data_IF_881706036983
#
_entry.id   IF_881706036983
#
_cell.length_a   1.000
_cell.length_b   1.000
_cell.length_c   1.000
_cell.angle_alpha   90.00
_cell.angle_beta   90.00
_cell.angle_gamma   90.00
#
_symmetry.space_group_name_H-M   'P 1'
#
loop_
_entity.id
_entity.type
_entity.pdbx_description
1 polymer ?
#
# COMPACT_ATOMS: atom_id res chain seq x y z
N UNK A 1 29.31 -5.53 7.82
CA UNK A 1 27.96 -6.59 7.46
C UNK A 1 28.54 -7.74 8.06
N UNK A 2 27.90 -8.43 9.15
CA UNK A 2 28.71 -9.29 9.51
C UNK A 2 28.10 -10.61 8.99
N UNK A 3 29.63 -11.43 8.25
CA UNK A 3 29.11 -12.46 7.30
C UNK A 3 28.35 -14.13 8.08
N UNK A 4 28.53 -14.09 9.52
CA UNK A 4 27.60 -15.27 10.00
C UNK A 4 26.28 -14.92 10.15
N UNK A 5 25.12 -13.87 9.54
CA UNK A 5 24.26 -13.37 9.69
C UNK A 5 23.95 -13.02 8.80
N UNK A 6 24.58 -12.61 7.60
CA UNK A 6 24.23 -12.44 6.21
C UNK A 6 25.31 -12.72 5.35
N UNK A 7 25.83 -13.81 4.65
CA UNK A 7 26.72 -14.43 3.69
C UNK A 7 26.55 -13.56 2.66
N UNK A 8 25.74 -13.78 2.23
CA UNK A 8 25.18 -13.47 0.82
C UNK A 8 25.12 -11.99 0.77
N UNK A 9 24.73 -11.14 1.69
CA UNK A 9 24.95 -10.10 1.93
C UNK A 9 26.10 -9.09 1.55
N UNK A 10 27.19 -9.68 2.67
CA UNK A 10 28.55 -9.57 3.09
C UNK A 10 29.16 -9.77 1.68
N UNK A 11 28.89 -10.70 0.84
CA UNK A 11 29.52 -10.81 -0.46
C UNK A 11 28.66 -9.74 -1.48
N UNK A 12 27.57 -9.60 -1.30
CA UNK A 12 27.42 -8.69 -2.56
C UNK A 12 27.63 -7.19 -1.94
N UNK A 13 27.86 -6.33 -1.13
CA UNK A 13 27.98 -4.96 -0.48
C UNK A 13 29.17 -4.97 -0.64
N UNK A 14 29.42 -3.82 -1.71
CA UNK A 14 31.43 -3.08 -1.67
C UNK A 14 31.12 -1.58 -1.47
N UNK A 15 32.00 -0.96 -1.02
CA UNK A 15 32.37 0.00 -0.87
C UNK A 15 32.28 1.11 -1.83
N UNK A 16 30.87 2.24 -2.26
CA UNK A 16 30.74 2.88 -3.66
C UNK A 16 29.54 2.31 -4.24
N UNK A 17 28.92 1.35 -3.98
CA UNK A 17 27.16 1.05 -4.44
C UNK A 17 26.53 2.47 -3.71
N UNK A 18 25.62 2.42 -5.22
CA UNK A 18 24.99 3.72 -4.95
C UNK A 18 23.54 3.18 -3.96
N UNK A 19 23.18 4.54 -2.99
CA UNK A 19 21.62 4.52 -2.01
C UNK A 19 20.66 3.36 -2.97
N UNK A 20 20.82 3.40 -4.11
CA UNK A 20 19.49 2.05 -4.93
C UNK A 20 19.72 1.06 -4.97
N UNK A 21 21.65 0.63 -5.19
CA UNK A 21 21.57 -0.82 -4.96
C UNK A 21 21.98 -1.09 -4.30
N UNK A 22 22.36 -0.46 -3.04
CA UNK A 22 22.38 -0.83 -1.94
C UNK A 22 20.94 -1.11 -1.19
N UNK A 23 20.11 -0.46 -1.62
CA UNK A 23 18.33 -0.88 -0.89
C UNK A 23 17.67 -1.98 -1.79
N UNK A 24 18.38 -1.85 -3.07
CA UNK A 24 17.28 -3.45 -3.77
C UNK A 24 17.84 -4.30 -3.15
N UNK A 25 19.07 -4.59 -3.23
CA UNK A 25 19.75 -5.78 -2.40
C UNK A 25 19.84 -6.33 -1.00
N UNK A 26 19.65 -4.84 -0.29
CA UNK A 26 19.84 -5.16 1.13
C UNK A 26 18.24 -5.43 1.18
N UNK A 27 17.55 -5.16 0.73
CA UNK A 27 15.83 -5.17 1.20
C UNK A 27 15.69 -6.88 0.54
N UNK A 28 16.08 -7.63 -0.59
CA UNK A 28 16.21 -8.61 -1.08
C UNK A 28 16.91 -9.41 -0.03
N UNK A 29 17.92 -9.73 0.62
CA UNK A 29 18.33 -10.41 1.15
C UNK A 29 18.25 -10.52 2.76
N UNK A 30 17.76 -9.22 3.62
CA UNK A 30 18.06 -9.00 4.44
C UNK A 30 16.77 -8.68 5.05
N UNK A 31 15.92 -7.19 4.59
CA UNK A 31 14.99 -6.80 5.61
C UNK A 31 13.33 -7.44 4.83
N UNK A 32 13.13 -8.05 3.75
CA UNK A 32 12.05 -9.33 3.51
C UNK A 32 11.31 -9.70 4.65
N UNK A 33 12.71 -10.84 4.97
CA UNK A 33 11.89 -11.41 6.28
C UNK A 33 11.45 -10.69 7.15
N UNK A 34 12.22 -9.98 8.04
CA UNK A 34 11.64 -9.04 9.18
C UNK A 34 10.58 -8.05 8.66
N UNK A 35 10.62 -7.92 7.51
CA UNK A 35 9.29 -6.96 7.17
C UNK A 35 8.06 -7.27 6.85
N UNK A 36 7.51 -8.83 6.21
CA UNK A 36 7.02 -9.84 6.62
C UNK A 36 6.98 -9.81 8.17
N UNK A 37 7.46 -10.62 8.82
CA UNK A 37 7.03 -10.38 10.43
C UNK A 37 6.57 -9.46 10.98
N UNK A 38 7.28 -8.40 10.57
CA UNK A 38 6.63 -7.09 11.29
C UNK A 38 5.06 -7.09 10.96
N UNK A 39 5.09 -6.61 9.29
CA UNK A 39 3.44 -6.95 9.39
C UNK A 39 2.40 -7.40 9.73
N UNK A 40 2.67 -8.27 9.84
CA UNK A 40 2.03 -9.96 10.44
C UNK A 40 2.02 -9.47 11.99
N UNK A 41 2.90 -9.60 12.82
CA UNK A 41 2.98 -9.28 13.95
C UNK A 41 2.12 -7.92 13.97
N UNK A 42 2.26 -6.77 13.66
CA UNK A 42 1.38 -5.61 14.00
C UNK A 42 -0.22 -5.98 13.66
N UNK A 43 -0.34 -6.68 12.64
CA UNK A 43 -1.65 -7.09 11.79
C UNK A 43 -2.27 -7.76 13.26
N UNK A 44 -1.66 -8.92 13.60
CA UNK A 44 -2.04 -9.49 14.94
C UNK A 44 -2.20 -8.42 15.78
N UNK A 45 -1.67 -7.87 16.05
CA UNK A 45 -1.35 -6.65 17.49
C UNK A 45 -2.61 -6.48 17.35
N UNK A 46 -2.95 -5.73 16.24
CA UNK A 46 -4.26 -4.86 15.43
C UNK A 46 -6.08 -5.61 15.79
N UNK A 47 -5.65 -6.67 15.34
CA UNK A 47 -6.65 -7.82 15.52
C UNK A 47 -7.31 -7.85 16.47
N UNK A 48 -5.74 -7.82 18.20
CA UNK A 48 -6.18 -7.78 19.52
C UNK A 48 -6.34 -6.73 20.43
N UNK A 49 -5.94 -5.74 19.94
CA UNK A 49 -6.37 -4.26 20.26
C UNK A 49 -7.95 -4.25 19.82
N UNK A 50 -8.40 -4.04 18.89
CA UNK A 50 -9.44 -3.98 18.23
C UNK A 50 -10.55 -5.16 18.09
N UNK A 51 -10.12 -6.55 18.96
CA UNK A 51 -11.22 -7.39 18.78
C UNK A 51 -12.62 -7.02 19.59
N UNK A 52 -12.82 -6.17 20.55
CA UNK A 52 -13.73 -5.70 20.75
C UNK A 52 -15.06 -5.31 19.62
N UNK A 53 -14.21 -4.44 19.40
CA UNK A 53 -14.92 -3.37 18.20
C UNK A 53 -14.64 -4.32 17.00
N UNK A 54 -14.21 -5.16 16.03
CA UNK A 54 -14.60 -6.11 15.33
C UNK A 54 -15.75 -6.83 15.94
N UNK A 55 -15.80 -7.40 17.17
CA UNK A 55 -16.48 -8.43 17.45
C UNK A 55 -17.86 -7.88 17.23
N UNK A 56 -17.90 -6.46 17.82
CA UNK A 56 -19.26 -5.28 17.36
C UNK A 56 -19.58 -5.10 16.18
N UNK A 57 -18.91 -5.23 15.55
CA UNK A 57 -19.59 -4.99 13.75
C UNK A 57 -20.06 -6.20 13.67
N UNK A 58 -19.40 -7.71 13.65
CA UNK A 58 -20.05 -8.61 13.07
C UNK A 58 -21.23 -8.74 13.73
N UNK A 59 -21.47 -8.43 14.82
CA UNK A 59 -22.84 -8.62 15.98
C UNK A 59 -23.78 -7.80 15.14
N UNK A 60 -23.49 -6.54 14.71
CA UNK A 60 -24.17 -5.33 14.13
C UNK A 60 -24.72 -5.57 12.79
N UNK A 61 -23.84 -6.35 12.26
CA UNK A 61 -24.25 -6.97 11.10
C UNK A 61 -25.10 -8.20 10.54
N UNK A 62 -24.84 -9.20 11.51
CA UNK A 62 -25.86 -10.67 11.93
C UNK A 62 -26.96 -9.66 12.65
N UNK A 63 -27.34 -8.47 13.42
CA UNK A 63 -28.51 -8.39 14.42
C UNK A 63 -29.60 -7.42 13.39
N UNK A 64 -28.83 -6.56 12.61
CA UNK A 64 -29.24 -5.59 12.15
C UNK A 64 -29.53 -5.64 10.58
N UNK A 65 -28.77 -6.84 10.25
CA UNK A 65 -28.68 -6.50 8.36
C UNK A 65 -27.86 -5.94 7.68
N UNK A 66 -27.46 -4.94 8.56
CA UNK A 66 -26.54 -3.03 8.39
C UNK A 66 -27.95 -2.12 9.05
N UNK A 67 -27.17 -1.25 9.44
CA UNK A 67 -28.07 0.01 10.04
C UNK A 67 -28.68 0.84 8.47
N UNK A 68 -29.40 0.47 8.13
CA UNK A 68 -30.84 1.44 7.44
C UNK A 68 -30.85 2.53 7.19
N UNK A 69 -29.37 3.09 6.80
CA UNK A 69 -29.21 4.79 6.91
C UNK A 69 -29.83 5.11 5.30
N UNK A 70 -30.41 6.34 5.41
CA UNK A 70 -30.79 7.14 3.88
C UNK A 70 -29.60 7.22 2.67
N UNK A 71 -28.62 7.58 3.67
CA UNK A 71 -27.55 7.89 2.49
C UNK A 71 -26.04 7.05 2.44
N UNK A 72 -26.77 5.29 2.83
CA UNK A 72 -26.06 4.30 2.38
C UNK A 72 -26.43 3.20 1.81
N UNK A 73 -26.03 2.34 0.51
CA UNK A 73 -26.69 1.58 0.03
C UNK A 73 -26.95 0.43 0.80
N UNK A 74 -28.07 -0.28 0.64
CA UNK A 74 -28.04 -1.39 1.15
C UNK A 74 -27.18 -2.27 1.64
N UNK A 75 -26.89 -2.72 2.66
CA UNK A 75 -26.23 -4.54 2.38
C UNK A 75 -26.40 -5.49 1.74
N UNK A 76 -27.13 -6.10 1.89
CA UNK A 76 -27.12 -6.88 0.83
C UNK A 76 -26.16 -6.68 -0.81
N UNK A 77 -26.75 -5.01 -1.78
CA UNK A 77 -25.81 -4.55 -2.56
C UNK A 77 -25.08 -4.77 -2.51
N UNK A 78 -24.30 -3.92 -1.57
CA UNK A 78 -22.74 -4.02 -0.99
C UNK A 78 -21.94 -5.03 -1.15
N UNK A 79 -22.50 -6.11 -0.10
CA UNK A 79 -22.14 -7.34 -0.15
C UNK A 79 -22.16 -8.29 -1.62
N UNK A 80 -23.50 -8.14 -2.49
CA UNK A 80 -23.15 -8.60 -4.09
C UNK A 80 -22.29 -7.59 -4.87
N UNK A 81 -21.47 -6.92 -4.78
CA UNK A 81 -20.69 -6.23 -5.24
C UNK A 81 -19.51 -6.54 -4.90
N UNK A 82 -19.22 -6.76 -3.54
CA UNK A 82 -18.32 -7.19 -2.54
C UNK A 82 -17.76 -8.79 -3.52
N UNK A 83 -18.87 -9.78 -3.66
CA UNK A 83 -18.73 -10.89 -3.71
C UNK A 83 -18.28 -10.86 -5.39
N UNK A 84 -19.08 -10.23 -6.28
CA UNK A 84 -19.01 -10.35 -7.75
C UNK A 84 -17.99 -9.84 -8.22
N UNK A 85 -17.24 -8.79 -7.82
CA UNK A 85 -15.73 -8.39 -7.35
C UNK A 85 -14.84 -9.48 -7.43
N UNK A 86 -14.67 -9.52 -6.01
CA UNK A 86 -13.98 -10.79 -5.69
C UNK A 86 -13.71 -12.03 -6.18
N UNK A 87 -15.31 -12.47 -6.27
CA UNK A 87 -15.30 -13.99 -7.25
C UNK A 87 -15.27 -13.97 -8.67
N UNK A 88 -15.40 -12.49 -9.50
CA UNK A 88 -15.34 -12.23 -10.81
C UNK A 88 -13.56 -12.23 -10.84
N UNK A 89 -12.98 -11.61 -10.06
CA UNK A 89 -11.30 -11.20 -10.02
C UNK A 89 -10.59 -13.16 -9.78
N UNK A 90 -11.47 -13.89 -9.34
CA UNK A 90 -11.30 -15.21 -8.72
C UNK A 90 -11.20 -15.81 -10.11
N UNK A 91 -12.15 -16.09 -11.18
CA UNK A 91 -12.58 -16.27 -12.11
C UNK A 91 -11.78 -16.31 -13.53
N UNK A 92 -11.17 -14.86 -13.12
CA UNK A 92 -10.12 -14.06 -14.32
C UNK A 92 -8.80 -14.52 -14.02
N UNK A 93 -8.77 -14.94 -12.74
CA UNK A 93 -7.10 -15.31 -12.74
C UNK A 93 -7.10 -16.90 -12.77
N UNK A 94 -8.48 -17.33 -12.45
CA UNK A 94 -8.36 -18.77 -12.97
C UNK A 94 -8.35 -19.07 -14.24
N UNK A 95 -8.58 -18.26 -14.96
CA UNK A 95 -8.78 -18.80 -16.65
C UNK A 95 -7.63 -18.20 -17.16
N UNK A 96 -6.54 -17.32 -16.42
CA UNK A 96 -5.46 -16.54 -16.78
C UNK A 96 -4.52 -17.45 -16.54
N UNK A 97 -4.57 -17.94 -15.40
CA UNK A 97 -3.22 -18.90 -14.68
C UNK A 97 -4.31 -20.23 -13.72
N UNK A 98 -4.25 -21.32 -14.89
CA UNK A 98 -5.01 -22.26 -14.21
C UNK A 98 -3.75 -23.32 -13.69
N UNK A 99 -3.04 -23.00 -13.62
CA UNK A 99 -1.60 -23.93 -12.80
C UNK A 99 -2.09 -23.19 -11.12
N UNK A 100 -2.53 -22.52 -10.90
CA UNK A 100 -2.31 -22.02 -9.57
C UNK A 100 -3.69 -22.93 -8.75
N UNK A 101 -3.70 -23.65 -7.98
CA UNK A 101 -5.12 -24.11 -6.93
C UNK A 101 -5.80 -22.71 -7.30
N UNK A 102 -7.10 -23.28 -7.31
CA UNK A 102 -8.39 -22.05 -7.29
C UNK A 102 -8.58 -21.93 -5.63
N UNK A 103 -8.49 -22.93 -5.18
CA UNK A 103 -8.75 -22.29 -3.26
C UNK A 103 -7.73 -21.46 -2.88
N UNK A 104 -6.49 -21.25 -3.26
CA UNK A 104 -5.55 -20.14 -2.78
C UNK A 104 -6.21 -18.90 -3.40
N UNK A 105 -6.52 -18.59 -4.67
CA UNK A 105 -7.35 -17.94 -5.41
C UNK A 105 -8.56 -17.19 -4.75
N UNK A 106 -9.52 -17.98 -4.52
CA UNK A 106 -10.58 -17.63 -3.57
C UNK A 106 -10.50 -17.30 -1.77
N UNK A 107 -9.43 -17.82 -0.82
CA UNK A 107 -9.35 -17.74 0.06
C UNK A 107 -8.73 -15.91 0.21
N UNK A 108 -7.38 -16.32 -0.73
CA UNK A 108 -6.95 -14.33 -0.82
C UNK A 108 -7.84 -13.25 -1.36
N UNK A 109 -8.84 -13.84 -2.28
CA UNK A 109 -9.38 -12.46 -2.95
C UNK A 109 -10.97 -12.10 -2.07
N UNK A 110 -11.44 -13.75 -1.27
CA UNK A 110 -12.43 -13.40 -0.91
C UNK A 110 -12.55 -13.45 0.95
N UNK A 111 -11.75 -14.17 1.58
CA UNK A 111 -11.96 -14.63 2.81
C UNK A 111 -10.73 -13.52 2.95
N UNK A 112 -9.48 -13.86 3.28
CA UNK A 112 -8.25 -12.79 3.31
C UNK A 112 -8.48 -10.92 3.31
N UNK A 113 -8.69 -10.87 2.23
CA UNK A 113 -9.25 -9.62 1.75
C UNK A 113 -10.58 -8.86 2.12
N UNK A 114 -11.29 -9.60 2.24
CA UNK A 114 -12.39 -9.51 3.13
C UNK A 114 -12.09 -8.81 4.88
N UNK A 115 -11.25 -9.90 5.45
CA UNK A 115 -10.67 -9.71 6.24
C UNK A 115 -9.53 -8.37 6.95
N UNK A 116 -8.89 -7.98 5.51
CA UNK A 116 -7.87 -7.09 5.90
C UNK A 116 -9.00 -6.12 5.79
N UNK A 117 -9.66 -5.96 5.26
CA UNK A 117 -10.33 -4.55 4.43
C UNK A 117 -11.04 -4.10 5.76
N UNK A 118 -11.93 -5.00 6.42
CA UNK A 118 -12.35 -5.20 7.99
C UNK A 118 -11.31 -4.76 8.99
N UNK A 119 -10.72 -5.11 8.86
CA UNK A 119 -9.01 -4.60 10.01
C UNK A 119 -8.44 -3.22 9.38
N UNK A 120 -8.31 -3.11 8.44
CA UNK A 120 -7.98 -1.59 7.70
C UNK A 120 -8.84 -0.63 8.13
N UNK A 121 -10.32 -0.62 7.96
CA UNK A 121 -11.04 0.57 7.96
C UNK A 121 -11.37 0.60 9.41
N UNK A 122 -11.05 -0.44 10.79
CA UNK A 122 -10.95 -0.02 12.07
C UNK A 122 -9.94 0.39 12.59
N UNK A 123 -8.47 0.13 11.67
CA UNK A 123 -7.69 0.71 12.21
C UNK A 123 -7.27 2.09 12.11
N UNK A 124 -7.89 2.11 10.53
CA UNK A 124 -7.76 3.86 10.15
C UNK A 124 -8.64 4.67 11.49
N UNK A 125 -10.02 3.76 11.28
CA UNK A 125 -11.04 4.84 12.07
C UNK A 125 -10.80 5.02 13.63
N UNK A 126 -9.76 4.19 14.44
CA UNK A 126 -9.87 4.25 15.30
C UNK A 126 -8.38 4.53 16.36
N UNK A 127 -7.42 4.14 15.21
CA UNK A 127 -5.72 4.32 15.05
C UNK A 127 -5.37 5.41 14.54
N UNK A 128 -5.97 5.40 13.68
CA UNK A 128 -5.59 6.38 12.19
C UNK A 128 -4.58 5.71 11.71
N UNK A 129 -3.99 4.36 11.55
CA UNK A 129 -2.60 3.93 10.64
C UNK A 129 -3.13 2.25 10.48
N UNK A 130 -3.14 1.89 9.53
CA UNK A 130 -2.85 0.48 8.95
C UNK A 130 -1.21 0.19 7.92
N UNK A 131 -0.58 -1.07 8.44
CA UNK A 131 0.37 -1.31 8.15
C UNK A 131 0.27 -1.52 6.87
N UNK A 132 1.81 -0.94 6.03
CA UNK A 132 1.53 -1.25 4.43
C UNK A 132 2.40 -2.54 4.29
N UNK A 133 1.73 -3.92 3.60
CA UNK A 133 2.39 -4.99 3.18
C UNK A 133 2.98 -5.01 2.20
N UNK A 134 4.21 -5.02 1.71
CA UNK A 134 5.09 -5.31 0.48
C UNK A 134 4.83 -6.54 -0.09
N UNK A 135 4.10 -6.54 -1.58
CA UNK A 135 4.19 -7.95 -1.82
C UNK A 135 3.76 -9.30 -1.49
N UNK A 136 2.56 -8.94 -0.92
CA UNK A 136 1.47 -10.46 -0.27
C UNK A 136 1.57 -11.14 -0.75
N UNK A 137 0.98 -11.29 -2.49
CA UNK A 137 0.83 -12.48 -3.24
C UNK A 137 2.37 -13.28 -3.68
N UNK A 138 3.85 -12.46 -3.68
CA UNK A 138 4.88 -13.59 -3.80
C UNK A 138 4.64 -14.08 -2.21
N UNK A 139 4.68 -13.75 -1.66
CA UNK A 139 4.75 -14.51 -0.28
C UNK A 139 4.07 -15.33 -0.40
N UNK A 140 2.56 -15.24 -0.36
CA UNK A 140 1.12 -16.62 -0.62
C UNK A 140 1.82 -17.46 -2.10
N UNK A 141 2.37 -17.35 -2.73
CA UNK A 141 3.15 -17.86 -3.81
C UNK A 141 3.78 -18.69 -3.27
N UNK A 142 4.85 -18.46 -2.84
CA UNK A 142 6.19 -18.31 -2.22
C UNK A 142 5.96 -19.94 -1.17
N UNK A 143 4.99 -20.19 -0.45
CA UNK A 143 4.58 -20.76 0.30
C UNK A 143 3.41 -22.05 -0.33
N UNK A 144 3.00 -22.01 -1.76
CA UNK A 144 2.61 -22.68 -2.63
C UNK A 144 3.72 -23.89 -2.91
N UNK A 145 3.08 -25.10 -3.92
CA UNK A 145 4.08 -25.95 -4.22
C UNK A 145 4.40 -25.57 -6.07
N UNK A 146 3.87 -24.13 -6.24
CA UNK A 146 3.62 -23.60 -8.00
C UNK A 146 5.46 -23.53 -8.38
N UNK A 147 5.54 -24.14 -9.67
CA UNK A 147 6.67 -23.95 -10.38
C UNK A 147 6.31 -23.09 -11.71
N UNK A 148 5.74 -22.48 -12.04
CA UNK A 148 5.45 -21.48 -13.36
C UNK A 148 5.97 -20.06 -12.96
N UNK A 149 5.49 -19.72 -14.14
CA UNK A 149 6.04 -18.11 -13.87
C UNK A 149 5.15 -17.01 -13.99
N UNK A 150 3.94 -17.38 -14.70
CA UNK A 150 2.29 -16.68 -14.98
C UNK A 150 1.95 -16.30 -13.40
N UNK A 151 1.47 -17.43 -12.68
CA UNK A 151 1.31 -17.26 -10.96
C UNK A 151 2.10 -16.08 -10.16
N UNK A 152 3.19 -16.28 -10.58
CA UNK A 152 4.30 -14.88 -9.55
C UNK A 152 3.78 -13.91 -10.05
N UNK A 153 3.84 -13.29 -11.66
CA UNK A 153 3.12 -12.08 -11.26
C UNK A 153 1.87 -11.51 -11.46
N UNK A 154 0.91 -12.58 -11.99
CA UNK A 154 -0.65 -12.67 -11.90
C UNK A 154 -1.36 -12.95 -10.57
N UNK A 155 -1.39 -11.85 -10.15
CA UNK A 155 -2.12 -12.00 -8.61
C UNK A 155 -3.94 -11.73 -8.71
N UNK A 156 -4.82 -12.75 -7.98
CA UNK A 156 -6.06 -12.11 -8.21
C UNK A 156 -5.97 -11.48 -7.12
N UNK A 157 -7.30 -10.28 -7.43
CA UNK A 157 -7.57 -9.03 -6.83
C UNK A 157 -7.02 -9.57 -4.51
N UNK A 158 -6.50 -8.78 -4.55
CA UNK A 158 -5.88 -8.61 -2.91
C UNK A 158 -6.20 -7.38 -2.45
N UNK A 159 -6.98 -7.24 -1.01
CA UNK A 159 -6.84 -6.19 -0.51
C UNK A 159 -5.53 -5.52 0.55
N UNK A 160 -5.04 -4.59 0.37
CA UNK A 160 -3.78 -4.11 0.77
C UNK A 160 -4.05 -2.69 1.69
N UNK A 161 -5.77 -3.21 1.90
CA UNK A 161 -6.03 -2.33 2.91
C UNK A 161 -6.64 -0.37 2.64
N UNK A 162 -5.96 -0.22 1.44
CA UNK A 162 -7.24 1.12 0.89
C UNK A 162 -8.55 1.11 1.37
N UNK A 163 -8.94 0.07 1.67
CA UNK A 163 -10.37 0.31 2.47
C UNK A 163 -10.54 1.44 3.49
N UNK A 164 -9.61 1.28 4.16
CA UNK A 164 -9.05 2.36 5.57
C UNK A 164 -8.91 3.85 5.11
N UNK A 165 -8.60 4.39 4.20
CA UNK A 165 -8.61 5.35 3.58
C UNK A 165 -10.04 5.93 2.98
N UNK A 166 -10.55 4.81 2.19
CA UNK A 166 -11.25 5.06 1.57
C UNK A 166 -12.43 5.12 2.55
N UNK A 167 -12.85 4.49 3.23
CA UNK A 167 -13.78 4.75 4.94
C UNK A 167 -13.91 6.02 5.47
N UNK A 168 -12.50 6.83 5.60
CA UNK A 168 -12.25 7.83 6.26
C UNK A 168 -12.78 8.77 4.79
N UNK A 169 -12.65 8.72 3.93
CA UNK A 169 -13.09 9.67 2.67
C UNK A 169 -14.58 9.87 2.57
N UNK A 170 -15.32 8.76 3.10
CA UNK A 170 -16.55 8.50 2.91
C UNK A 170 -17.19 9.04 4.13
N UNK A 171 -16.53 9.05 5.30
CA UNK A 171 -16.81 9.98 6.48
C UNK A 171 -16.41 11.41 6.20
N UNK A 172 -15.44 11.85 5.85
CA UNK A 172 -15.21 13.40 5.44
C UNK A 172 -16.51 13.68 4.69
N UNK A 173 -16.25 13.07 3.49
CA UNK A 173 -17.70 13.37 2.56
C UNK A 173 -19.20 13.42 3.62
N UNK A 174 -19.36 12.81 4.20
CA UNK A 174 -20.30 13.22 5.11
C UNK A 174 -20.41 14.12 5.85
N UNK A 175 -19.54 14.28 6.78
CA UNK A 175 -18.98 15.78 7.59
C UNK A 175 -19.16 17.02 7.00
N UNK A 176 -19.09 16.97 5.25
CA UNK A 176 -19.03 17.84 4.74
C UNK A 176 -20.50 18.04 4.26
N UNK A 177 -21.72 17.36 4.63
CA UNK A 177 -22.95 17.44 4.32
C UNK A 177 -22.84 17.05 2.22
N UNK A 178 -21.94 15.95 1.82
CA UNK A 178 -21.77 15.58 0.76
C UNK A 178 -22.50 14.02 0.82
N UNK A 179 -23.00 13.67 0.23
CA UNK A 179 -23.89 12.71 0.25
C UNK A 179 -22.93 11.10 -0.41
N UNK A 180 -22.56 10.16 0.87
CA UNK A 180 -21.72 9.44 0.63
C UNK A 180 -21.60 8.70 -0.83
N UNK A 181 -23.28 8.39 -1.48
CA UNK A 181 -22.97 7.96 -2.57
C UNK A 181 -22.47 8.87 -4.05
N UNK A 182 -22.34 10.22 -3.28
CA UNK A 182 -21.68 11.06 -4.57
C UNK A 182 -20.34 10.74 -4.72
N UNK A 183 -19.50 10.27 -3.68
CA UNK A 183 -18.11 9.96 -3.66
C UNK A 183 -17.83 8.51 -4.59
N UNK A 184 -18.83 7.50 -4.39
CA UNK A 184 -18.60 6.90 -4.93
C UNK A 184 -18.85 6.80 -6.22
N UNK A 185 -19.97 8.10 -6.95
CA UNK A 185 -20.34 8.31 -8.63
C UNK A 185 -18.59 8.87 -8.77
N UNK A 186 -18.57 9.99 -8.23
CA UNK A 186 -17.00 10.50 -8.65
C UNK A 186 -15.76 9.25 -8.71
N UNK A 187 -15.83 8.60 -8.10
CA UNK A 187 -14.95 7.62 -8.06
C UNK A 187 -15.06 5.72 -9.43
N UNK A 188 -16.47 5.84 -9.98
CA UNK A 188 -16.99 5.19 -10.64
C UNK A 188 -16.17 6.51 -12.26
N UNK A 189 -16.70 7.64 -12.27
CA UNK A 189 -16.67 8.56 -13.41
C UNK A 189 -14.53 8.83 -13.41
N UNK A 190 -14.04 8.70 -12.09
CA UNK A 190 -12.23 9.08 -12.69
C UNK A 190 -11.81 7.35 -12.81
N UNK A 191 -13.00 6.36 -12.40
CA UNK A 191 -11.84 5.47 -12.99
C UNK A 191 -12.18 4.55 -14.35
N UNK A 192 -13.25 5.31 -15.48
CA UNK A 192 -13.64 5.96 -16.45
C UNK A 192 -12.80 6.24 -16.98
N UNK A 193 -12.71 7.54 -16.65
CA UNK A 193 -11.85 8.78 -17.08
C UNK A 193 -10.15 8.16 -17.52
N UNK A 194 -9.96 7.52 -15.97
CA UNK A 194 -8.67 7.04 -16.07
C UNK A 194 -8.03 6.18 -17.29
N UNK A 195 -9.33 5.15 -17.29
CA UNK A 195 -8.80 3.98 -18.17
C UNK A 195 -8.74 4.61 -19.65
N UNK A 196 -9.84 5.38 -19.92
CA UNK A 196 -10.13 5.96 -21.40
C UNK A 196 -9.03 7.14 -21.91
N UNK A 197 -8.37 7.87 -20.48
CA UNK A 197 -7.25 8.60 -21.03
C UNK A 197 -5.74 8.01 -21.22
N UNK A 198 -6.21 6.95 -20.17
CA UNK A 198 -4.99 6.09 -19.66
C UNK A 198 -4.16 5.04 -20.99
N UNK A 199 -5.24 4.52 -22.03
CA UNK A 199 -5.50 3.70 -23.12
C UNK A 199 -5.00 4.52 -23.89
N UNK A 200 -5.25 6.09 -24.05
CA UNK A 200 -4.90 7.26 -24.85
C UNK A 200 -3.58 7.48 -25.03
N UNK A 201 -3.05 7.89 -23.58
CA UNK A 201 -1.65 8.15 -23.31
C UNK A 201 -0.69 6.99 -23.59
N UNK A 202 -1.13 5.30 -23.30
CA UNK A 202 -0.47 4.48 -23.68
C UNK A 202 -0.34 4.56 -25.20
N UNK A 203 -1.18 4.40 -26.20
CA UNK A 203 -1.30 4.53 -27.87
C UNK A 203 -0.08 5.53 -27.99
N UNK A 204 -0.25 6.98 -27.31
CA UNK A 204 0.54 8.00 -27.83
C UNK A 204 1.68 7.54 -27.57
N UNK A 205 2.34 6.86 -26.31
CA UNK A 205 3.60 6.85 -26.12
C UNK A 205 4.29 5.49 -27.18
N UNK A 206 3.68 4.90 -27.07
CA UNK A 206 4.34 3.51 -27.92
C UNK A 206 4.21 4.08 -29.57
N UNK A 207 3.45 5.14 -30.19
CA UNK A 207 4.15 6.02 -31.38
C UNK A 207 5.09 6.75 -31.01
N UNK A 208 5.37 7.72 -29.92
CA UNK A 208 6.28 8.93 -29.84
C UNK A 208 7.68 8.21 -29.78
N UNK A 209 7.88 6.91 -29.53
CA UNK A 209 9.20 6.20 -29.51
C UNK A 209 9.14 4.99 -28.52
N UNK A 210 9.88 3.89 -29.10
CA UNK A 210 9.93 2.56 -28.89
C UNK A 210 10.36 2.33 -27.40
N UNK A 211 9.82 1.57 -26.53
CA UNK A 211 9.93 1.28 -25.10
C UNK A 211 10.29 0.18 -24.75
N UNK A 212 11.66 0.10 -24.23
CA UNK A 212 12.52 1.17 -23.81
C UNK A 212 13.29 1.42 -24.87
N UNK A 213 13.81 3.05 -24.33
CA UNK A 213 14.62 3.60 -25.14
C UNK A 213 15.09 4.99 -24.23
N UNK A 214 15.71 5.44 -24.61
CA UNK A 214 16.26 6.94 -23.88
C UNK A 214 15.48 8.16 -23.66
N UNK A 215 14.36 7.86 -24.79
CA UNK A 215 13.12 9.01 -24.13
C UNK A 215 12.38 8.19 -23.28
N UNK A 216 12.51 7.35 -22.83
CA UNK A 216 12.01 7.07 -21.40
C UNK A 216 12.98 6.10 -20.31
N UNK A 217 13.62 7.39 -19.65
CA UNK A 217 14.87 6.68 -18.83
C UNK A 217 14.25 6.13 -17.47
N UNK A 218 12.58 6.53 -17.64
CA UNK A 218 12.14 5.53 -16.26
C UNK A 218 12.51 3.75 -16.10
N UNK A 219 11.88 3.46 -17.81
CA UNK A 219 11.80 2.68 -18.04
C UNK A 219 13.00 1.49 -18.20
N UNK A 220 14.13 2.42 -18.72
CA UNK A 220 15.98 2.02 -18.66
C UNK A 220 15.94 1.68 -17.16
N UNK A 221 15.73 2.05 -16.41
CA UNK A 221 16.01 1.46 -15.01
C UNK A 221 14.81 0.84 -13.96
N UNK A 222 13.75 1.73 -14.55
CA UNK A 222 12.74 0.55 -13.61
C UNK A 222 12.33 -0.96 -13.93
N UNK A 223 12.69 -0.89 -14.86
CA UNK A 223 11.60 -2.52 -16.11
C UNK A 223 12.86 -3.29 -15.76
N UNK A 224 14.13 -3.24 -16.08
CA UNK A 224 14.59 -4.25 -15.45
C UNK A 224 15.25 -4.53 -13.55
N UNK A 225 14.97 -3.98 -13.07
CA UNK A 225 15.19 -3.80 -11.57
C UNK A 225 13.71 -4.83 -11.30
N UNK A 226 12.75 -4.59 -11.49
CA UNK A 226 11.54 -5.14 -11.39
C UNK A 226 11.17 -6.48 -11.98
N UNK A 227 11.88 -6.85 -13.21
CA UNK A 227 11.76 -8.12 -13.86
C UNK A 227 13.36 -8.86 -13.39
N UNK A 228 14.23 -8.39 -12.83
CA UNK A 228 15.12 -8.89 -11.76
C UNK A 228 14.46 -9.56 -10.38
N UNK A 229 13.64 -8.45 -9.90
CA UNK A 229 13.36 -9.13 -8.62
C UNK A 229 11.80 -10.01 -8.49
N UNK A 230 11.19 -10.23 -9.90
CA UNK A 230 10.05 -11.37 -10.38
C UNK A 230 11.08 -12.27 -10.64
N UNK A 231 11.78 -12.12 -10.92
CA UNK A 231 12.96 -13.46 -11.29
C UNK A 231 13.41 -14.38 -9.99
N UNK A 232 13.97 -13.28 -9.43
CA UNK A 232 14.16 -13.39 -8.05
C UNK A 232 13.30 -14.46 -6.60
N UNK A 233 12.03 -13.93 -7.30
CA UNK A 233 11.00 -14.61 -6.59
C UNK A 233 10.94 -15.91 -7.43
N UNK A 234 10.25 -16.11 -8.25
CA UNK A 234 10.16 -16.94 -8.93
C UNK A 234 11.46 -18.54 -9.12
N UNK A 235 12.49 -18.34 -8.96
CA UNK A 235 12.85 -18.81 -8.77
C UNK A 235 13.60 -19.13 -7.22
N UNK A 236 13.05 -18.86 -6.83
CA UNK A 236 13.02 -18.58 -4.76
C UNK A 236 14.21 -18.29 -4.21
N UNK A 237 15.31 -17.40 -4.84
CA UNK A 237 16.73 -17.26 -4.63
C UNK A 237 16.31 -15.98 -3.52
N UNK A 238 14.90 -15.42 -3.41
CA UNK A 238 14.78 -15.04 -2.00
C UNK A 238 14.76 -15.59 -0.95
N UNK A 239 15.26 -15.99 -0.26
CA UNK A 239 14.89 -16.64 1.11
C UNK A 239 13.77 -15.94 2.18
N UNK A 240 12.97 -16.72 2.44
CA UNK A 240 11.97 -16.03 3.44
C UNK A 240 12.22 -16.96 4.13
N UNK A 241 13.11 -16.67 5.40
CA UNK A 241 13.48 -17.26 6.88
C UNK A 241 12.38 -17.21 7.78
N UNK A 242 11.43 -18.33 7.94
CA UNK A 242 10.56 -18.56 8.99
C UNK A 242 10.91 -18.03 10.16
N UNK A 243 12.24 -18.28 10.85
CA UNK A 243 12.14 -18.01 11.98
C UNK A 243 12.66 -16.26 12.01
N UNK A 244 13.39 -15.84 11.69
CA UNK A 244 13.56 -14.22 11.52
C UNK A 244 11.76 -13.39 11.24
N UNK A 245 10.52 -14.30 10.25
CA UNK A 245 9.47 -13.72 10.08
C UNK A 245 9.02 -13.72 11.72
N UNK A 246 9.29 -14.95 12.35
CA UNK A 246 8.59 -15.20 13.77
C UNK A 246 9.20 -14.41 14.10
N UNK A 247 10.34 -14.62 14.80
CA UNK A 247 11.38 -13.36 15.70
C UNK A 247 10.58 -11.99 15.51
N UNK A 248 10.70 -11.07 14.53
CA UNK A 248 10.46 -10.10 13.90
C UNK A 248 8.94 -9.80 14.21
N UNK A 249 7.91 -10.92 13.86
CA UNK A 249 6.45 -10.79 14.21
C UNK A 249 5.78 -10.76 15.83
N UNK A 250 6.98 -11.58 16.53
CA UNK A 250 6.41 -11.75 17.84
C UNK A 250 7.11 -10.20 18.98
N UNK A 251 7.97 -10.09 18.15
CA UNK A 251 8.72 -8.21 18.60
C UNK A 251 7.34 -7.34 18.48
N UNK A 252 7.14 -7.34 16.65
CA UNK A 252 5.97 -6.31 16.89
C UNK A 252 4.75 -6.47 17.08
N UNK A 253 4.36 -7.89 17.76
CA UNK A 253 3.06 -8.09 18.10
C UNK A 253 3.16 -7.83 20.03
N UNK A 254 4.52 -8.15 20.65
CA UNK A 254 4.71 -7.44 21.81
C UNK A 254 4.67 -5.99 22.13
N UNK A 255 5.48 -5.10 21.20
CA UNK A 255 5.20 -3.59 20.77
C UNK A 255 4.14 -3.25 20.45
N UNK A 256 3.07 -3.92 19.74
CA UNK A 256 2.19 -3.29 19.66
C UNK A 256 1.18 -3.37 20.83
N UNK A 257 0.93 -4.53 21.07
CA UNK A 257 0.12 -4.99 22.42
C UNK A 257 0.57 -4.08 23.87
N UNK A 258 1.85 -4.03 23.50
CA UNK A 258 2.11 -2.94 24.35
C UNK A 258 2.05 -1.47 24.59
N UNK A 259 1.41 -0.92 23.60
CA UNK A 259 0.56 0.11 23.16
C UNK A 259 -0.46 0.70 24.56
N UNK A 260 -1.58 -0.36 24.63
CA UNK A 260 -2.64 0.18 25.64
C UNK A 260 -2.57 -0.13 27.32
N UNK A 261 -1.00 -1.03 27.23
CA UNK A 261 -0.64 -0.79 28.50
C UNK A 261 0.80 0.30 28.95
N UNK A 262 0.97 0.96 28.27
CA UNK A 262 1.97 1.87 28.17
C UNK A 262 1.03 2.99 28.16
N UNK A 263 -0.04 3.30 28.19
CA UNK A 263 -1.08 4.81 27.81
C UNK A 263 -1.32 4.53 29.34
N UNK A 264 -1.85 3.09 29.82
CA UNK A 264 -2.36 3.51 31.21
C UNK A 264 -1.20 4.22 32.68
N UNK A 265 0.33 3.58 31.97
CA UNK A 265 1.28 4.13 32.91
C UNK A 265 1.88 5.64 32.41
N UNK A 266 1.02 6.30 31.63
CA UNK A 266 1.15 7.48 31.41
C UNK A 266 2.01 8.34 30.27
N UNK A 267 2.53 6.59 29.96
CA UNK A 267 3.64 6.97 28.50
C UNK A 267 2.78 7.17 27.53
N UNK A 268 3.33 8.20 26.87
CA UNK A 268 2.48 8.58 25.20
C UNK A 268 3.36 8.05 24.19
N UNK A 269 3.92 6.80 24.42
CA UNK A 269 4.76 6.12 23.47
C UNK A 269 4.22 5.48 22.37
N UNK A 270 3.98 5.70 21.14
CA UNK A 270 3.45 4.48 19.94
C UNK A 270 4.37 4.16 19.74
N UNK A 271 4.45 2.90 19.90
CA UNK A 271 5.28 1.26 19.11
C UNK A 271 5.34 1.50 17.85
N UNK A 272 3.96 2.43 17.34
CA UNK A 272 3.54 2.37 15.61
C UNK A 272 4.46 2.82 15.00
N UNK A 273 4.68 4.37 15.21
CA UNK A 273 5.63 4.99 13.89
C UNK A 273 7.06 4.33 13.95
N UNK A 274 7.59 4.08 14.60
CA UNK A 274 8.96 2.88 15.01
C UNK A 274 8.74 1.48 14.08
N UNK A 275 7.62 0.87 14.12
CA UNK A 275 8.07 -0.22 13.03
C UNK A 275 7.41 0.34 11.70
N UNK A 276 6.86 1.18 11.73
CA UNK A 276 6.44 2.09 10.22
C UNK A 276 7.66 2.83 10.08
N UNK A 277 8.72 3.15 10.80
CA UNK A 277 10.06 3.77 9.95
C UNK A 277 10.68 2.12 9.31
N UNK A 278 10.38 1.17 10.10
CA UNK A 278 11.01 0.04 9.56
C UNK A 278 10.74 0.17 7.90
N UNK A 279 9.58 0.52 7.13
CA UNK A 279 9.66 0.13 5.82
C UNK A 279 9.63 1.67 5.19
N UNK A 280 10.57 2.49 5.98
CA UNK A 280 10.75 3.52 5.28
C UNK A 280 12.48 4.07 4.95
N UNK A 281 12.67 4.12 3.79
CA UNK A 281 14.22 4.63 3.98
C UNK A 281 14.61 5.91 4.47
N UNK A 282 15.97 6.08 4.94
CA UNK A 282 16.31 7.48 6.05
C UNK A 282 16.18 8.79 5.36
N UNK A 283 16.38 8.52 3.70
CA UNK A 283 16.08 10.12 3.29
C UNK A 283 14.50 10.64 3.36
N UNK A 284 13.95 9.85 3.59
CA UNK A 284 12.38 10.30 3.19
C UNK A 284 11.97 10.31 4.84
N UNK A 285 12.25 9.41 5.55
CA UNK A 285 11.88 9.83 7.25
C UNK A 285 12.76 10.85 7.46
N UNK A 286 13.96 11.18 7.68
CA UNK A 286 14.45 12.41 7.65
C UNK A 286 13.78 13.83 7.33
N UNK A 287 13.55 14.09 5.90
CA UNK A 287 13.07 14.81 5.54
C UNK A 287 11.74 15.16 6.22
N UNK A 288 11.07 13.99 6.05
CA UNK A 288 9.30 14.20 7.45
C UNK A 288 9.69 14.29 8.57
N UNK A 289 10.70 14.31 8.82
CA UNK A 289 11.02 14.27 10.46
C UNK A 289 11.61 16.13 10.45
N UNK A 290 12.31 16.49 9.36
CA UNK A 290 12.54 17.97 9.27
C UNK A 290 11.57 19.17 9.07
N UNK A 291 10.65 18.68 8.37
CA UNK A 291 9.27 18.98 8.00
C UNK A 291 8.64 19.09 8.98
N UNK A 292 8.18 17.78 10.00
CA UNK A 292 7.19 18.12 10.92
C UNK A 292 8.35 19.29 12.27
N UNK A 293 9.27 18.87 12.47
CA UNK A 293 10.10 19.98 13.14
C UNK A 293 9.89 21.74 12.84
N UNK A 294 10.11 21.55 11.50
CA UNK A 294 10.04 22.85 10.99
C UNK A 294 8.34 23.27 11.19
N UNK A 295 7.36 22.30 10.76
CA UNK A 295 6.28 22.60 11.06
C UNK A 295 5.25 22.61 12.34
N UNK A 296 6.14 21.87 13.35
CA UNK A 296 5.44 22.16 14.79
C UNK A 296 6.40 23.37 15.12
N UNK A 297 7.64 23.64 15.33
CA UNK A 297 8.56 24.90 16.29
C UNK A 297 8.43 26.67 15.40
N UNK A 298 8.85 26.36 14.39
CA UNK A 298 8.88 27.50 13.19
C UNK A 298 7.64 27.84 13.43
N UNK A 299 6.85 27.07 12.19
CA UNK A 299 5.62 27.70 11.86
C UNK A 299 4.53 27.79 12.57
N UNK A 300 4.78 26.95 13.49
CA UNK A 300 3.47 27.49 14.85
C UNK A 300 4.12 28.39 16.02
N UNK A 301 5.32 29.09 15.67
CA UNK A 301 5.71 30.37 16.56
C UNK A 301 5.25 30.87 15.92
N UNK A 302 5.42 31.56 14.14
CA UNK A 302 5.04 32.67 13.35
C UNK A 302 3.44 32.99 13.33
N UNK A 303 2.99 31.46 13.11
CA UNK A 303 1.07 31.61 12.76
C UNK A 303 0.23 31.64 13.86
N UNK A 304 1.19 31.22 15.08
CA UNK A 304 0.13 30.75 16.35
C UNK A 304 -0.54 29.37 16.31
N UNK A 305 -0.29 28.60 17.63
CA UNK A 305 -0.78 27.36 17.76
C UNK A 305 -2.41 27.14 16.82
N UNK A 306 -3.12 27.87 17.72
CA UNK A 306 -4.65 27.65 16.63
C UNK A 306 -4.96 28.26 15.22
N UNK A 307 -4.39 29.10 14.93
CA UNK A 307 -4.51 29.21 13.45
C UNK A 307 -3.32 27.92 12.46
N UNK A 308 -2.64 27.65 13.03
CA UNK A 308 -1.82 26.46 12.60
C UNK A 308 -2.44 24.83 12.62
N UNK A 309 -3.24 25.00 13.35
CA UNK A 309 -3.84 23.69 13.72
C UNK A 309 -5.16 23.55 12.72
N UNK A 310 -5.59 24.51 12.40
CA UNK A 310 -6.93 25.18 11.43
C UNK A 310 -6.26 24.74 10.05
N UNK A 311 -5.18 25.76 9.50
CA UNK A 311 -4.96 25.32 8.43
C UNK A 311 -3.96 24.56 7.46
N UNK A 312 -3.51 24.31 8.60
CA UNK A 312 -2.00 22.83 8.27
C UNK A 312 -3.57 21.62 6.98
N UNK A 313 -4.29 21.37 7.56
CA UNK A 313 -4.95 20.55 6.93
C UNK A 313 -5.17 20.90 5.07
N UNK A 314 -5.54 22.01 5.49
CA UNK A 314 -5.99 22.81 3.73
C UNK A 314 -4.31 23.35 2.92
N UNK A 315 -3.86 23.43 3.61
CA UNK A 315 -2.09 23.39 2.96
C UNK A 315 -1.55 21.95 3.09
N UNK A 316 -2.08 21.17 3.30
CA UNK A 316 -1.80 19.89 2.80
C UNK A 316 -2.17 19.55 1.58
N UNK A 317 -3.71 19.49 1.50
CA UNK A 317 -4.59 19.00 0.53
C UNK A 317 -4.34 20.38 -0.93
N UNK A 318 -3.93 21.50 -0.31
CA UNK A 318 -3.88 22.66 -1.17
C UNK A 318 -2.64 22.16 -2.16
N UNK A 319 -1.38 21.79 -1.57
CA UNK A 319 -0.32 21.44 -1.89
C UNK A 319 -0.03 19.91 -2.41
N UNK A 320 -0.89 19.15 -2.25
CA UNK A 320 -1.46 17.83 -3.18
C UNK A 320 -2.16 17.64 -4.10
N UNK A 321 -2.86 18.80 -4.25
CA UNK A 321 -3.69 19.25 -5.15
C UNK A 321 -2.52 19.84 -6.11
N UNK A 322 -1.68 20.88 -5.85
CA UNK A 322 -1.44 21.58 -6.51
C UNK A 322 -0.04 20.64 -7.62
N UNK A 323 0.45 19.70 -6.79
CA UNK A 323 1.77 18.88 -7.19
C UNK A 323 1.31 18.08 -8.38
N UNK A 324 -0.87 17.58 -7.93
CA UNK A 324 -0.71 16.66 -9.28
C UNK A 324 -1.15 17.30 -10.61
N UNK A 325 -1.94 18.55 -10.15
CA UNK A 325 -1.84 19.49 -11.60
C UNK A 325 -0.51 20.04 -12.21
N UNK A 326 0.55 20.43 -11.82
CA UNK A 326 1.73 20.33 -11.59
C UNK A 326 1.92 19.43 -12.60
N UNK A 327 2.30 18.26 -12.03
CA UNK A 327 2.76 17.02 -13.03
C UNK A 327 2.36 17.00 -14.27
N UNK A 328 0.64 16.73 -14.04
CA UNK A 328 0.03 16.68 -15.21
C UNK A 328 0.31 17.61 -16.67
N UNK A 329 0.33 18.96 -16.26
CA UNK A 329 1.13 19.89 -17.23
C UNK A 329 2.35 19.78 -17.53
N UNK A 330 3.55 19.57 -16.67
CA UNK A 330 4.88 19.20 -17.06
C UNK A 330 4.53 17.60 -17.83
N UNK A 331 4.19 16.81 -17.61
CA UNK A 331 4.23 15.82 -18.56
C UNK A 331 3.40 15.99 -20.08
N UNK A 332 2.06 16.66 -20.20
CA UNK A 332 1.66 17.83 -21.58
C UNK A 332 2.76 18.31 -22.06
N UNK A 333 3.32 19.18 -21.57
CA UNK A 333 4.34 20.22 -21.48
C UNK A 333 5.74 19.73 -22.55
N UNK A 334 5.98 18.24 -21.55
CA UNK A 334 7.08 17.35 -22.27
C UNK A 334 6.69 16.35 -23.27
N UNK A 335 5.56 16.15 -23.01
CA UNK A 335 5.08 15.38 -24.64
C UNK A 335 4.77 16.30 -25.52
N UNK A 336 4.16 17.45 -25.59
CA UNK A 336 4.55 18.04 -26.48
C UNK A 336 6.02 18.73 -27.33
N UNK A 337 6.72 18.42 -26.09
CA UNK A 337 8.35 19.27 -26.58
C UNK A 337 8.95 17.90 -27.31
N UNK A 338 8.73 16.86 -26.91
CA UNK A 338 9.33 15.33 -27.55
C UNK A 338 8.63 15.22 -28.46
N UNK A 339 7.41 15.15 -28.88
CA UNK A 339 6.83 15.33 -30.01
C UNK A 339 7.04 16.16 -31.48
N UNK A 340 7.77 17.09 -30.99
CA UNK A 340 8.33 18.42 -31.82
C UNK A 340 9.62 18.18 -32.21
N UNK A 341 10.53 17.19 -31.38
CA UNK A 341 11.83 16.85 -31.54
C UNK A 341 12.15 15.92 -32.22
N UNK A 342 10.85 14.80 -32.25
CA UNK A 342 11.24 13.51 -32.79
C UNK A 342 9.92 13.57 -34.27
N UNK A 343 10.42 14.75 -34.54
CA UNK A 343 10.06 14.54 -36.61
C UNK A 343 11.22 14.94 -37.07
N UNK A 344 11.43 14.07 -37.65
CA UNK A 344 12.41 13.31 -38.64
C UNK A 344 13.02 14.41 -39.04
N UNK A 345 13.94 15.14 -39.49
CA UNK A 345 15.35 14.70 -40.10
C UNK A 345 16.33 13.68 -39.63
#
# INVERSE_FOLDING_TARGET
VNPQFFPVWAREYYKGMTIATIYQRSFQRIWISPQFGIALGLAAGLVIALRRSIARTFKTIAIRGGVRSAHFPPFSLVLGMFLAGSLGSVILHHVLVPEIPVYVSILTSTIISFFIAMIAARAIGEIGFFPPMPWPWQAIVYFTPYKGYAGWVQAPYISLGSQGPMSQAVKVAYLTGTRPTDYFKALVVSLVLNAVVGFLMMDFFWRLAPIPSSAYPNSMVYWPLFATNDSLFATRQIVLDPKLMGAAAMIALALASATPILARVGISFSPVPLLVGCYIIPPYTIMMFAGSLAGRYLIRKYVGAERWSRVRGILAAGLLAGVGVFIGIGIALLLVARAAWVWPW
#
